data_IF_163887370838
#
_entry.id   IF_163887370838
#
_cell.length_a   1.000
_cell.length_b   1.000
_cell.length_c   1.000
_cell.angle_alpha   90.00
_cell.angle_beta   90.00
_cell.angle_gamma   90.00
#
_symmetry.space_group_name_H-M   'P 1'
#
loop_
_entity.id
_entity.type
_entity.pdbx_description
1 polymer ?
#
# COMPACT_ATOMS: atom_id res chain seq x y z
N UNK A 1 -28.76 -56.69 19.41
CA UNK A 1 -29.69 -55.70 18.58
C UNK A 1 -29.39 -54.07 18.99
N UNK A 2 -30.32 -54.04 19.92
CA UNK A 2 -30.58 -52.57 20.60
C UNK A 2 -29.50 -51.92 20.98
N UNK A 3 -28.48 -52.67 21.82
CA UNK A 3 -27.11 -51.86 22.17
C UNK A 3 -26.05 -51.83 21.00
N UNK A 4 -26.24 -52.55 19.79
CA UNK A 4 -25.82 -52.08 18.87
C UNK A 4 -25.77 -50.94 17.73
N UNK A 5 -27.39 -50.88 17.95
CA UNK A 5 -27.85 -49.58 17.48
C UNK A 5 -27.30 -48.59 17.99
N UNK A 6 -27.67 -48.20 19.08
CA UNK A 6 -26.89 -46.87 20.41
C UNK A 6 -25.42 -46.78 19.91
N UNK A 7 -24.84 -47.80 19.76
CA UNK A 7 -23.22 -47.38 20.09
C UNK A 7 -23.07 -47.14 18.52
N UNK A 8 -23.97 -47.49 17.49
CA UNK A 8 -23.74 -46.62 15.78
C UNK A 8 -24.24 -45.55 15.99
N UNK A 9 -25.43 -45.24 16.62
CA UNK A 9 -25.98 -43.81 16.86
C UNK A 9 -24.89 -42.97 17.34
N UNK A 10 -24.59 -43.07 18.44
CA UNK A 10 -23.29 -42.10 19.19
C UNK A 10 -22.02 -42.21 18.45
N UNK A 11 -22.04 -43.06 17.80
CA UNK A 11 -20.67 -43.20 16.47
C UNK A 11 -20.93 -42.32 15.30
N UNK A 12 -22.22 -42.13 14.52
CA UNK A 12 -22.74 -41.05 13.70
C UNK A 12 -22.80 -39.80 14.13
N UNK A 13 -22.97 -39.53 15.77
CA UNK A 13 -22.79 -37.83 15.76
C UNK A 13 -21.62 -37.75 16.57
N UNK A 14 -20.44 -38.37 16.68
CA UNK A 14 -19.53 -37.90 16.92
C UNK A 14 -18.94 -36.99 15.79
N UNK A 15 -18.65 -37.50 14.58
CA UNK A 15 -18.21 -37.21 13.72
C UNK A 15 -18.52 -35.61 13.18
N UNK A 16 -20.15 -35.73 13.21
CA UNK A 16 -20.75 -34.41 13.03
C UNK A 16 -20.45 -33.33 14.25
N UNK A 17 -19.71 -33.64 15.28
CA UNK A 17 -19.78 -32.59 15.91
C UNK A 17 -18.10 -32.29 16.08
N UNK A 18 -17.02 -32.90 15.80
CA UNK A 18 -16.01 -33.07 15.85
C UNK A 18 -15.54 -32.28 14.63
N UNK A 19 -15.81 -31.92 13.76
CA UNK A 19 -15.52 -30.85 12.46
C UNK A 19 -16.01 -29.61 12.64
N UNK A 20 -17.67 -29.27 13.47
CA UNK A 20 -17.81 -27.78 13.23
C UNK A 20 -17.71 -27.10 14.75
N UNK A 21 -16.90 -27.82 15.59
CA UNK A 21 -17.01 -27.11 17.17
C UNK A 21 -15.91 -26.90 17.84
N UNK A 22 -14.18 -27.20 16.92
CA UNK A 22 -13.54 -27.56 17.57
C UNK A 22 -12.38 -26.89 16.17
N UNK A 23 -12.69 -26.48 15.01
CA UNK A 23 -11.81 -25.78 14.08
C UNK A 23 -12.39 -24.62 14.41
N UNK A 24 -12.20 -23.98 15.03
CA UNK A 24 -12.20 -22.17 14.91
C UNK A 24 -10.63 -22.35 14.20
N UNK A 25 -11.25 -21.63 12.94
CA UNK A 25 -9.54 -21.14 12.17
C UNK A 25 -9.19 -20.17 12.99
N UNK A 26 -7.88 -20.28 13.54
CA UNK A 26 -6.93 -19.40 14.21
C UNK A 26 -7.35 -18.24 12.71
N UNK A 27 -7.92 -17.35 12.34
CA UNK A 27 -8.32 -16.58 11.29
C UNK A 27 -6.66 -15.48 11.81
N UNK A 28 -5.86 -16.05 10.89
CA UNK A 28 -4.71 -15.05 11.16
C UNK A 28 -5.20 -14.12 10.47
N UNK A 29 -5.41 -12.74 10.97
CA UNK A 29 -5.63 -11.87 10.47
C UNK A 29 -4.46 -11.34 9.56
N UNK A 30 -4.57 -11.88 8.51
CA UNK A 30 -3.34 -11.22 7.03
C UNK A 30 -4.15 -9.87 6.86
N UNK A 31 -3.35 -8.58 7.94
CA UNK A 31 -3.39 -7.11 7.33
C UNK A 31 -3.23 -7.65 5.60
N UNK A 32 -4.22 -7.01 5.07
CA UNK A 32 -4.54 -6.95 3.97
C UNK A 32 -3.75 -5.76 3.38
N UNK A 33 -2.34 -5.97 3.00
CA UNK A 33 -1.39 -5.58 2.79
C UNK A 33 -1.97 -4.56 1.42
N UNK A 34 -2.49 -3.34 1.24
CA UNK A 34 -3.04 -2.57 0.14
C UNK A 34 -1.94 -2.03 -0.40
N UNK A 35 -2.27 -1.24 -1.62
CA UNK A 35 -0.99 -0.44 -2.95
C UNK A 35 -0.53 0.39 -1.81
N UNK A 36 -0.65 0.93 -0.42
CA UNK A 36 -0.83 1.68 0.82
C UNK A 36 -0.35 1.18 1.90
N UNK A 37 1.28 1.63 2.03
CA UNK A 37 1.59 0.80 3.46
C UNK A 37 2.03 1.76 4.06
N UNK A 38 1.46 2.61 5.03
CA UNK A 38 2.22 4.16 5.65
C UNK A 38 3.00 3.71 7.01
N UNK A 39 3.12 2.23 7.30
CA UNK A 39 4.20 2.02 8.49
C UNK A 39 5.59 1.87 7.60
N UNK A 40 5.38 1.36 6.32
CA UNK A 40 6.72 0.62 5.65
C UNK A 40 7.66 2.20 5.49
N UNK A 41 9.12 1.98 5.93
CA UNK A 41 9.77 2.58 5.80
C UNK A 41 9.90 3.51 4.27
N UNK A 42 10.26 4.98 3.66
CA UNK A 42 10.68 5.61 2.37
C UNK A 42 11.65 4.39 1.73
N UNK A 43 11.97 3.54 0.64
CA UNK A 43 13.10 2.87 0.35
C UNK A 43 14.13 4.04 -0.02
N UNK A 44 15.03 3.89 0.09
CA UNK A 44 16.79 4.80 -0.38
C UNK A 44 16.50 5.12 -1.84
N UNK A 45 16.01 4.22 -2.47
CA UNK A 45 15.95 4.70 -3.90
C UNK A 45 14.68 5.28 -4.71
N UNK A 46 13.91 5.31 -3.67
CA UNK A 46 12.31 6.90 -3.88
C UNK A 46 13.35 8.48 -3.23
N UNK A 47 13.02 9.03 -4.19
CA UNK A 47 13.52 10.58 -3.20
C UNK A 47 12.52 11.96 -3.84
N UNK A 48 11.92 12.39 -2.81
CA UNK A 48 10.83 13.16 -3.10
C UNK A 48 11.51 15.15 -2.73
N UNK A 49 11.41 15.82 -3.64
CA UNK A 49 11.74 16.52 -4.29
C UNK A 49 10.89 17.60 -4.75
N UNK A 50 11.68 18.79 -4.20
CA UNK A 50 10.60 20.24 -5.24
C UNK A 50 12.11 20.43 -6.61
N UNK A 51 11.28 21.04 -7.50
CA UNK A 51 11.79 21.55 -8.31
C UNK A 51 12.76 22.83 -8.04
N UNK A 52 13.78 23.02 -8.81
CA UNK A 52 14.83 24.07 -8.53
C UNK A 52 14.06 25.29 -9.32
N UNK A 53 15.38 26.71 -8.89
CA UNK A 53 14.37 28.08 -9.42
C UNK A 53 15.55 28.17 -10.02
N UNK A 54 15.23 29.70 -11.07
CA UNK A 54 15.87 29.47 -11.65
C UNK A 54 17.71 30.06 -11.09
N UNK A 55 18.00 30.62 -10.03
CA UNK A 55 18.99 30.89 -9.51
C UNK A 55 19.37 29.94 -8.81
N UNK A 56 18.78 28.78 -8.65
CA UNK A 56 19.34 27.57 -8.12
C UNK A 56 18.37 26.69 -8.80
N UNK A 57 19.09 25.99 -9.42
CA UNK A 57 18.01 24.63 -10.93
C UNK A 57 18.23 23.65 -10.10
N UNK A 58 19.28 23.18 -9.24
CA UNK A 58 19.28 21.70 -8.59
C UNK A 58 17.60 21.77 -7.50
N UNK A 59 17.17 20.51 -7.76
CA UNK A 59 15.89 19.72 -7.06
C UNK A 59 16.54 20.10 -5.86
N UNK A 60 15.23 20.35 -4.42
CA UNK A 60 15.34 20.36 -3.14
C UNK A 60 14.75 19.54 -2.55
N UNK A 61 15.76 18.34 -1.64
CA UNK A 61 14.91 17.30 -1.37
C UNK A 61 14.30 17.92 0.00
N UNK A 62 12.46 17.23 -0.70
CA UNK A 62 11.24 17.71 0.27
C UNK A 62 11.37 17.02 1.70
N UNK A 63 12.22 15.92 1.74
CA UNK A 63 12.04 14.86 3.07
C UNK A 63 13.39 15.93 4.67
N UNK A 64 14.32 16.85 3.87
CA UNK A 64 15.44 17.80 4.05
C UNK A 64 14.15 19.01 4.63
N UNK A 65 14.19 18.86 5.45
CA UNK A 65 13.30 20.60 6.51
C UNK A 65 14.35 21.44 5.94
N UNK A 66 15.87 21.64 6.47
CA UNK A 66 16.92 22.22 6.64
C UNK A 66 16.92 22.83 4.65
N UNK A 67 17.02 22.25 4.06
CA UNK A 67 17.16 22.28 2.84
C UNK A 67 15.47 23.01 2.25
N UNK A 68 14.59 22.58 2.49
CA UNK A 68 13.32 22.82 2.17
C UNK A 68 13.18 24.71 2.81
N UNK A 69 13.64 24.77 4.29
CA UNK A 69 13.35 25.96 5.23
C UNK A 69 14.84 27.20 4.17
N UNK A 70 15.90 26.67 3.49
CA UNK A 70 16.92 27.24 3.11
C UNK A 70 16.46 27.74 1.61
N UNK A 71 15.75 26.71 0.95
CA UNK A 71 14.93 27.27 -0.52
C UNK A 71 13.90 28.12 -0.28
N UNK A 72 13.59 28.61 0.92
CA UNK A 72 12.13 29.71 1.44
C UNK A 72 11.26 29.17 0.66
N UNK A 73 10.78 27.95 0.86
CA UNK A 73 10.00 27.19 0.28
C UNK A 73 8.48 26.92 1.36
N UNK A 74 7.39 27.87 0.55
CA UNK A 74 6.05 27.51 1.59
C UNK A 74 5.41 26.71 1.29
N UNK A 75 5.52 25.47 0.25
CA UNK A 75 4.99 24.84 0.12
C UNK A 75 5.20 23.57 1.21
N UNK A 76 4.63 22.87 2.02
CA UNK A 76 4.91 21.86 2.91
C UNK A 76 4.68 20.42 2.68
N UNK A 77 5.26 19.65 2.35
CA UNK A 77 5.65 18.56 2.37
C UNK A 77 5.60 18.05 3.60
N UNK A 78 5.24 18.43 4.48
CA UNK A 78 5.99 17.64 5.80
C UNK A 78 4.33 17.15 6.65
N UNK A 79 3.79 16.59 8.08
CA UNK A 79 2.98 16.44 8.50
C UNK A 79 2.06 15.48 7.39
N UNK A 80 0.63 16.04 7.56
CA UNK A 80 -0.95 15.50 6.89
C UNK A 80 -0.32 15.53 5.15
N UNK A 81 0.63 16.00 4.62
CA UNK A 81 1.47 16.60 3.13
C UNK A 81 2.38 15.22 3.03
N UNK A 82 3.16 14.64 4.25
CA UNK A 82 4.14 14.08 4.25
C UNK A 82 4.02 12.94 3.03
N UNK A 83 4.96 12.61 2.04
CA UNK A 83 5.07 11.42 1.21
C UNK A 83 5.28 10.39 1.73
N UNK A 84 4.44 8.98 1.41
CA UNK A 84 4.33 7.75 1.88
C UNK A 84 4.80 6.56 0.98
N UNK A 85 5.65 5.22 1.58
CA UNK A 85 5.14 4.31 0.73
C UNK A 85 4.19 3.61 -0.21
N UNK A 86 4.47 3.46 -1.32
CA UNK A 86 2.95 3.35 -2.35
C UNK A 86 4.06 2.31 -2.97
N UNK A 87 3.33 1.01 -2.99
CA UNK A 87 3.83 0.05 -3.97
C UNK A 87 2.55 -0.09 -4.90
N UNK A 88 3.66 0.65 -6.09
CA UNK A 88 2.62 0.70 -7.41
C UNK A 88 3.91 1.02 -8.50
N UNK A 89 3.23 0.15 -10.06
CA UNK A 89 4.34 0.31 -10.71
C UNK A 89 3.91 2.17 -11.95
N UNK A 90 5.00 2.62 -11.32
CA UNK A 90 5.37 4.33 -11.62
C UNK A 90 5.59 3.95 -12.83
N UNK A 91 5.19 4.79 -14.46
CA UNK A 91 5.70 5.28 -15.50
C UNK A 91 6.37 6.36 -15.40
N UNK A 92 7.36 6.27 -15.30
CA UNK A 92 8.46 7.76 -15.85
C UNK A 92 8.76 7.63 -17.25
N UNK A 93 8.52 9.03 -17.81
CA UNK A 93 8.94 9.33 -19.43
C UNK A 93 9.99 10.17 -19.45
N UNK A 94 10.59 10.39 -18.45
CA UNK A 94 11.89 11.10 -17.99
C UNK A 94 11.49 12.60 -19.08
N UNK A 95 10.47 12.82 -19.29
CA UNK A 95 10.62 14.96 -19.69
C UNK A 95 10.11 15.41 -19.07
N UNK A 96 9.14 15.07 -18.02
CA UNK A 96 8.30 15.98 -17.27
C UNK A 96 8.37 15.39 -15.67
N UNK A 97 8.37 16.77 -14.83
CA UNK A 97 7.82 16.66 -12.86
C UNK A 97 6.68 16.77 -13.14
N UNK A 98 5.74 17.34 -14.04
CA UNK A 98 4.49 18.06 -13.83
C UNK A 98 3.43 16.26 -13.41
N UNK A 99 2.39 16.50 -12.43
CA UNK A 99 1.59 16.11 -12.16
C UNK A 99 0.84 15.49 -13.89
N UNK A 100 1.15 14.21 -14.40
CA UNK A 100 0.13 14.17 -15.74
C UNK A 100 -1.19 13.59 -15.06
N UNK A 101 -2.06 14.05 -15.54
CA UNK A 101 -3.93 13.52 -15.61
C UNK A 101 -3.49 12.67 -16.12
N UNK A 102 -3.28 11.53 -15.28
CA UNK A 102 -3.30 10.32 -16.25
C UNK A 102 -4.41 9.68 -16.62
N UNK A 103 -4.97 10.25 -18.03
CA UNK A 103 -6.16 9.51 -18.35
C UNK A 103 -5.61 7.95 -19.27
N UNK A 104 -5.80 6.90 -18.89
CA UNK A 104 -6.13 5.20 -19.51
C UNK A 104 -7.17 5.30 -19.88
N UNK A 105 -7.48 5.33 -21.45
CA UNK A 105 -8.37 5.12 -21.68
C UNK A 105 -8.78 3.57 -22.18
N UNK A 106 -10.11 3.01 -22.94
CA UNK A 106 -10.55 1.76 -22.31
C UNK A 106 -9.67 1.01 -23.28
N UNK A 107 -8.93 1.46 -24.31
CA UNK A 107 -7.84 0.65 -25.01
C UNK A 107 -6.67 0.23 -24.30
N UNK A 108 -6.43 0.91 -23.35
CA UNK A 108 -4.81 0.56 -22.89
C UNK A 108 -4.11 1.90 -23.32
N UNK A 109 -4.53 2.77 -24.16
CA UNK A 109 -3.52 4.22 -24.38
C UNK A 109 -3.39 4.78 -23.41
N UNK A 110 -2.24 5.27 -23.47
CA UNK A 110 -1.80 6.34 -22.64
C UNK A 110 -1.39 7.46 -23.50
N UNK A 111 -2.12 9.02 -22.83
CA UNK A 111 -2.26 10.03 -23.71
C UNK A 111 -1.52 11.10 -22.59
N UNK A 112 -0.40 11.87 -22.93
CA UNK A 112 -0.07 13.03 -22.10
C UNK A 112 -0.06 14.31 -23.01
N UNK A 113 -0.35 15.83 -22.21
CA UNK A 113 -0.27 16.72 -22.69
C UNK A 113 0.45 18.00 -22.83
#
# INVERSE_FOLDING_TARGET
VTRVAHLLVMLMLSSTISGCLWWGEDEIDEEETGPFDFEQEVPITTWYHYPGTVSEPWAVDATDSAAVSAANITANLSENSTPYFANATYYGTGFDTFEPTIGVTSSGAIFFT
#
